data_IF_076606932851
#
_entry.id   IF_076606932851
#
_cell.length_a   1.000
_cell.length_b   1.000
_cell.length_c   1.000
_cell.angle_alpha   90.00
_cell.angle_beta   90.00
_cell.angle_gamma   90.00
#
_symmetry.space_group_name_H-M   'P 1'
#
loop_
_entity.id
_entity.type
_entity.pdbx_description
1 polymer ?
#
# COMPACT_ATOMS: atom_id res chain seq x y z
N UNK A 1 6.68 -11.95 18.57
CA UNK A 1 5.62 -10.83 17.64
C UNK A 1 6.51 -10.54 16.60
N UNK A 2 6.15 -10.52 15.16
CA UNK A 2 6.94 -9.73 14.09
C UNK A 2 5.94 -8.47 13.53
N UNK A 3 6.66 -7.70 13.50
CA UNK A 3 5.78 -6.37 13.25
C UNK A 3 6.61 -6.09 11.78
N UNK A 4 5.78 -5.89 10.60
CA UNK A 4 6.40 -5.01 9.36
C UNK A 4 6.51 -3.65 9.66
N UNK A 5 7.69 -2.76 9.29
CA UNK A 5 7.41 -1.70 9.42
C UNK A 5 8.29 -0.67 8.04
N UNK A 6 7.73 0.19 7.70
CA UNK A 6 7.95 1.06 6.05
C UNK A 6 10.12 1.40 6.64
N UNK A 7 10.26 0.81 5.13
CA UNK A 7 11.69 0.75 4.66
C UNK A 7 12.56 2.53 5.45
N UNK A 8 11.58 3.28 5.15
CA UNK A 8 12.07 4.77 5.88
C UNK A 8 12.29 5.43 7.34
N UNK A 9 11.53 4.46 8.12
CA UNK A 9 11.24 4.12 9.68
C UNK A 9 12.44 4.59 10.31
N UNK A 10 12.26 5.72 10.93
CA UNK A 10 13.48 6.32 12.09
C UNK A 10 13.58 5.83 13.18
N UNK A 11 14.53 5.86 13.55
CA UNK A 11 14.65 5.35 14.85
C UNK A 11 13.50 5.08 16.11
N UNK A 12 13.19 6.58 16.11
CA UNK A 12 12.46 6.83 17.00
C UNK A 12 10.93 6.01 16.76
N UNK A 13 10.56 6.01 15.68
CA UNK A 13 9.45 5.14 14.90
C UNK A 13 9.81 3.93 15.38
N UNK A 14 10.86 3.15 15.13
CA UNK A 14 10.79 1.51 15.06
C UNK A 14 10.70 1.72 16.25
N UNK A 15 11.62 2.09 17.58
CA UNK A 15 11.18 2.26 18.90
C UNK A 15 10.05 2.35 19.60
N UNK A 16 9.46 3.57 19.13
CA UNK A 16 7.93 3.57 19.69
C UNK A 16 6.95 2.39 19.48
N UNK A 17 7.18 1.81 17.95
CA UNK A 17 6.44 0.76 17.61
C UNK A 17 6.87 -0.46 17.93
N UNK A 18 8.17 -0.64 18.64
CA UNK A 18 8.47 -1.87 19.57
C UNK A 18 8.01 -2.40 20.96
N UNK A 19 8.03 -0.31 21.45
CA UNK A 19 7.76 -0.58 23.17
C UNK A 19 6.15 -0.42 22.87
N UNK A 20 5.57 -0.34 21.88
CA UNK A 20 3.85 -0.54 21.94
C UNK A 20 3.49 -2.13 21.88
N UNK A 21 4.03 -2.68 20.87
CA UNK A 21 4.28 -4.01 21.14
C UNK A 21 4.71 -4.97 22.38
N UNK A 22 5.42 -3.75 22.65
CA UNK A 22 5.82 -4.89 24.53
C UNK A 22 4.39 -4.82 25.43
N UNK A 23 4.36 -3.19 25.19
CA UNK A 23 3.35 -2.81 26.30
C UNK A 23 2.07 -3.32 26.08
N UNK A 24 1.64 -4.13 24.66
CA UNK A 24 0.72 -5.25 25.13
C UNK A 24 0.70 -6.32 24.97
N UNK A 25 1.64 -6.57 25.83
CA UNK A 25 2.65 -7.80 25.98
C UNK A 25 3.18 -9.25 25.47
N UNK A 26 3.54 -8.27 24.42
CA UNK A 26 5.28 -9.61 23.71
C UNK A 26 5.91 -9.10 24.43
N UNK A 27 6.73 -10.48 24.19
CA UNK A 27 7.58 -10.82 25.07
C UNK A 27 9.08 -10.63 24.18
N UNK A 28 9.04 -10.59 22.97
CA UNK A 28 9.66 -10.76 21.94
C UNK A 28 9.30 -9.61 20.85
N UNK A 29 9.72 -8.76 20.26
CA UNK A 29 9.06 -8.14 18.99
C UNK A 29 10.40 -7.78 18.26
N UNK A 30 10.17 -8.72 17.07
CA UNK A 30 11.22 -8.77 15.79
C UNK A 30 10.19 -6.99 14.61
N UNK A 31 11.20 -6.95 13.88
CA UNK A 31 10.94 -5.72 12.86
C UNK A 31 11.56 -6.11 11.92
N UNK A 32 10.74 -6.09 10.57
CA UNK A 32 10.74 -6.61 9.77
C UNK A 32 10.50 -5.29 8.23
N UNK A 33 11.44 -5.20 7.41
CA UNK A 33 10.73 -4.30 6.59
C UNK A 33 9.76 -4.49 5.42
N UNK A 34 8.54 -3.71 5.60
CA UNK A 34 8.06 -3.61 4.51
C UNK A 34 7.98 -4.39 3.12
N UNK A 35 8.85 -4.03 2.13
CA UNK A 35 9.16 -4.55 1.11
C UNK A 35 10.13 -5.94 1.03
N UNK A 36 10.69 -6.33 2.13
CA UNK A 36 10.91 -7.33 2.39
C UNK A 36 9.68 -8.34 2.75
N UNK A 37 9.44 -8.38 3.76
CA UNK A 37 7.85 -9.12 3.76
C UNK A 37 6.93 -9.25 2.84
N UNK A 38 6.78 -8.37 1.87
CA UNK A 38 5.74 -8.35 0.68
C UNK A 38 6.57 -9.38 -0.63
N UNK A 39 8.02 -9.39 -0.45
CA UNK A 39 8.85 -9.78 -1.59
C UNK A 39 8.17 -11.51 -1.12
N UNK A 40 8.68 -11.92 0.24
CA UNK A 40 8.77 -13.06 0.63
C UNK A 40 7.24 -13.68 0.27
N UNK A 41 6.74 -12.62 0.64
CA UNK A 41 4.96 -12.96 0.65
C UNK A 41 4.67 -13.47 -1.04
N UNK A 42 4.84 -12.64 -2.24
CA UNK A 42 5.47 -12.69 -3.16
C UNK A 42 5.97 -14.14 -3.88
N UNK A 43 6.49 -14.66 -2.95
CA UNK A 43 7.61 -15.81 -3.49
C UNK A 43 8.52 -14.95 -4.14
N UNK A 44 9.37 -13.91 -4.59
CA UNK A 44 10.40 -13.58 -5.08
C UNK A 44 11.61 -14.17 -4.62
N UNK A 45 12.58 -14.47 -5.24
CA UNK A 45 13.97 -15.68 -4.66
C UNK A 45 14.67 -14.39 -3.69
N UNK A 46 14.72 -13.54 -3.03
CA UNK A 46 15.46 -12.76 -1.98
C UNK A 46 16.66 -12.78 -1.30
N UNK A 47 16.74 -14.12 -1.71
CA UNK A 47 17.95 -14.93 -0.87
C UNK A 47 18.93 -15.66 -1.99
N UNK A 48 18.77 -15.41 -3.08
CA UNK A 48 19.41 -15.61 -4.05
C UNK A 48 20.20 -14.44 -5.46
N UNK A 49 20.91 -15.36 -5.73
CA UNK A 49 22.52 -13.95 -6.35
C UNK A 49 21.05 -13.12 -7.50
N UNK A 50 19.97 -13.08 -7.59
CA UNK A 50 19.48 -12.37 -8.51
C UNK A 50 18.75 -11.48 -7.65
N UNK A 51 18.67 -9.92 -8.66
CA UNK A 51 17.72 -8.96 -8.42
C UNK A 51 16.40 -9.18 -8.53
N UNK A 52 15.51 -8.60 -7.52
CA UNK A 52 13.79 -8.72 -7.45
C UNK A 52 13.72 -7.13 -7.01
N UNK A 53 12.43 -6.90 -8.08
CA UNK A 53 11.71 -5.54 -8.05
C UNK A 53 10.30 -5.82 -7.08
N UNK A 54 9.73 -4.98 -6.22
CA UNK A 54 8.76 -5.22 -5.76
C UNK A 54 7.80 -3.85 -5.68
N UNK A 55 7.17 -3.89 -6.46
CA UNK A 55 6.22 -2.77 -6.45
C UNK A 55 4.41 -2.86 -4.96
N UNK A 56 4.58 -1.99 -4.36
CA UNK A 56 3.05 -2.11 -3.13
C UNK A 56 2.60 -0.84 -3.74
N UNK A 57 0.94 -1.26 -3.95
CA UNK A 57 -0.24 -0.58 -4.49
C UNK A 57 -0.38 0.01 -2.95
N UNK A 58 -0.25 1.14 -1.87
CA UNK A 58 -1.02 1.02 -0.51
C UNK A 58 -1.25 2.43 -0.42
N UNK A 59 -2.14 2.81 0.72
CA UNK A 59 -2.20 4.74 0.35
C UNK A 59 -0.69 5.84 -0.03
N UNK A 60 0.25 4.65 0.51
CA UNK A 60 1.31 5.47 0.13
C UNK A 60 2.11 4.35 -0.84
N UNK A 61 2.16 4.93 -2.27
CA UNK A 61 3.27 3.55 -2.95
C UNK A 61 4.43 3.29 -2.79
N UNK A 62 4.85 2.25 -2.70
CA UNK A 62 6.32 1.94 -1.75
C UNK A 62 7.18 0.81 -3.12
N UNK A 63 8.15 1.35 -4.15
CA UNK A 63 8.91 0.65 -4.96
C UNK A 63 10.29 0.26 -4.17
N UNK A 64 10.67 -1.14 -4.43
CA UNK A 64 11.98 -1.24 -3.73
C UNK A 64 12.44 -2.35 -4.75
N UNK A 65 14.23 -1.99 -4.90
CA UNK A 65 14.51 -3.15 -5.80
C UNK A 65 15.25 -3.99 -4.05
N UNK A 66 15.37 -5.37 -4.40
CA UNK A 66 16.09 -5.59 -3.49
C UNK A 66 17.49 -6.52 -4.02
N UNK A 67 18.45 -6.46 -3.21
CA UNK A 67 19.90 -6.95 -3.36
C UNK A 67 19.51 -8.75 -3.32
N UNK A 68 20.37 -9.13 -3.79
CA UNK A 68 21.18 -10.58 -3.60
C UNK A 68 21.14 -10.26 -2.12
N UNK A 69 21.00 -11.66 -1.10
CA UNK A 69 21.63 -11.71 0.14
C UNK A 69 20.54 -10.42 0.94
N UNK A 70 19.61 -10.82 0.67
CA UNK A 70 17.88 -10.11 1.37
C UNK A 70 18.77 -8.57 2.16
N UNK A 71 18.86 -7.66 1.51
CA UNK A 71 19.75 -6.16 1.41
C UNK A 71 18.52 -5.37 0.45
N UNK A 72 17.83 -4.53 0.88
CA UNK A 72 17.33 -3.76 0.00
C UNK A 72 18.40 -2.34 -0.71
N UNK A 73 18.03 -2.83 -1.90
CA UNK A 73 19.69 -1.53 -2.54
C UNK A 73 18.59 -0.10 -3.42
N UNK A 74 17.61 -0.22 -3.45
CA UNK A 74 17.12 0.88 -3.81
C UNK A 74 15.45 0.88 -3.20
N UNK A 75 15.06 2.35 -2.68
CA UNK A 75 13.84 2.43 -2.34
C UNK A 75 13.42 3.20 -2.71
N UNK A 76 11.72 3.62 -3.40
CA UNK A 76 11.50 5.00 -3.51
C UNK A 76 9.73 5.17 -3.16
N UNK A 77 9.48 5.81 -2.46
CA UNK A 77 7.94 5.96 -2.53
C UNK A 77 7.74 7.02 -3.24
N UNK A 78 6.29 7.56 -3.92
CA UNK A 78 5.22 8.14 -3.81
C UNK A 78 4.32 8.44 -2.87
N UNK A 79 3.84 9.65 -3.16
CA UNK A 79 2.61 10.09 -2.35
C UNK A 79 1.19 9.95 -2.80
N UNK A 80 1.37 9.16 -3.57
CA UNK A 80 0.15 8.86 -4.88
C UNK A 80 -0.37 7.31 -4.37
N UNK A 81 -1.30 7.54 -3.89
CA UNK A 81 -2.13 5.46 -4.01
C UNK A 81 -3.38 6.05 -3.67
N UNK A 82 -4.20 5.45 -2.92
CA UNK A 82 -5.66 4.29 -2.98
C UNK A 82 -6.11 5.66 -2.41
N UNK A 83 -5.77 6.73 -1.87
CA UNK A 83 -6.34 7.78 -1.54
C UNK A 83 -6.67 8.84 -2.22
N UNK A 84 -5.86 8.74 -3.22
CA UNK A 84 -6.03 9.93 -4.43
C UNK A 84 -6.79 9.57 -5.76
N UNK A 85 -6.51 8.27 -5.56
CA UNK A 85 -7.17 7.74 -6.57
C UNK A 85 -8.93 7.86 -6.06
N UNK A 86 -9.33 7.37 -4.47
CA UNK A 86 -11.00 7.98 -4.26
C UNK A 86 -11.08 9.29 -4.56
N UNK A 87 -9.96 10.31 -4.25
CA UNK A 87 -10.26 11.68 -4.48
C UNK A 87 -10.51 11.99 -5.98
N UNK A 88 -9.95 11.28 -6.90
CA UNK A 88 -10.06 11.56 -8.36
C UNK A 88 -11.28 11.27 -8.50
N UNK A 89 -11.84 9.93 -7.81
CA UNK A 89 -13.37 9.68 -8.39
C UNK A 89 -14.44 9.89 -7.43
N UNK A 90 -14.19 10.81 -6.36
CA UNK A 90 -15.22 12.02 -5.32
C UNK A 90 -15.07 13.22 -6.92
N UNK A 91 -14.09 13.69 -7.16
CA UNK A 91 -14.10 14.77 -7.92
C UNK A 91 -14.38 14.52 -9.29
N UNK A 92 -14.65 12.98 -10.10
CA UNK A 92 -14.90 13.08 -11.26
C UNK A 92 -16.45 12.74 -10.71
N UNK A 93 -16.83 12.11 -9.76
CA UNK A 93 -18.74 12.21 -9.73
C UNK A 93 -19.43 13.46 -9.75
N UNK A 94 -18.35 14.40 -8.72
CA UNK A 94 -18.81 16.32 -8.67
C UNK A 94 -18.53 16.54 -10.09
N UNK A 95 -18.03 16.45 -10.95
CA UNK A 95 -17.73 17.43 -11.83
C UNK A 95 -19.03 17.06 -13.02
N UNK A 96 -18.85 15.49 -13.10
CA UNK A 96 -20.02 14.73 -14.11
C UNK A 96 -21.32 14.86 -14.23
N UNK A 97 -21.50 14.53 -12.30
CA UNK A 97 -23.06 14.37 -12.30
C UNK A 97 -23.69 15.21 -11.03
N UNK A 98 -22.77 16.55 -10.72
CA UNK A 98 -23.36 17.11 -10.15
C UNK A 98 -23.23 16.69 -8.55
N UNK A 99 -22.99 15.50 -8.16
CA UNK A 99 -23.56 14.80 -6.78
C UNK A 99 -22.74 15.18 -6.33
N UNK A 100 -22.72 15.17 -4.73
CA UNK A 100 -20.95 14.64 -3.67
C UNK A 100 -21.27 13.45 -3.16
N UNK A 101 -20.21 12.54 -3.15
CA UNK A 101 -19.94 11.18 -2.55
C UNK A 101 -18.96 11.49 -1.70
N UNK A 102 -18.92 10.39 -0.28
CA UNK A 102 -18.32 10.60 0.39
C UNK A 102 -16.85 9.40 -0.12
N UNK A 103 -16.22 9.26 0.41
CA UNK A 103 -14.75 8.34 0.83
C UNK A 103 -15.27 6.72 0.91
N UNK A 104 -15.77 6.79 1.44
CA UNK A 104 -16.15 4.87 1.37
C UNK A 104 -16.89 4.63 0.64
N UNK A 105 -17.50 5.80 -0.39
CA UNK A 105 -18.66 5.64 -1.58
C UNK A 105 -17.46 5.44 -2.69
N UNK A 106 -16.51 6.21 -2.79
CA UNK A 106 -15.69 6.28 -3.59
C UNK A 106 -14.46 5.22 -4.15
N UNK A 107 -14.27 4.65 -2.38
CA UNK A 107 -13.84 3.47 -2.62
C UNK A 107 -14.45 2.21 -3.04
N UNK A 108 -15.53 2.33 -3.20
CA UNK A 108 -16.48 1.07 -3.26
C UNK A 108 -16.46 1.27 -4.51
N UNK A 109 -16.55 2.47 -5.26
CA UNK A 109 -16.80 2.58 -6.58
C UNK A 109 -15.32 1.99 -7.17
N UNK A 110 -13.90 2.70 -7.01
CA UNK A 110 -13.04 2.18 -7.09
C UNK A 110 -12.82 0.35 -7.13
N UNK A 111 -13.32 -0.20 -6.37
CA UNK A 111 -13.01 -1.76 -6.10
C UNK A 111 -14.20 -2.05 -6.97
N UNK A 112 -14.97 -2.01 -6.91
CA UNK A 112 -16.39 -2.39 -8.29
C UNK A 112 -15.81 -2.38 -9.40
N UNK A 113 -15.34 -1.19 -10.01
CA UNK A 113 -15.31 -1.06 -11.40
C UNK A 113 -13.74 -0.05 -12.00
N UNK A 114 -13.39 -0.09 -10.86
CA UNK A 114 -12.05 0.90 -10.76
C UNK A 114 -11.37 -0.35 -11.90
N UNK A 115 -10.54 0.42 -13.12
CA UNK A 115 -9.34 -0.15 -14.01
C UNK A 115 -8.13 0.65 -14.34
N UNK A 116 -7.31 0.64 -14.60
CA UNK A 116 -6.18 1.00 -14.85
C UNK A 116 -5.79 0.68 -16.28
N UNK A 117 -6.45 -0.04 -16.67
CA UNK A 117 -6.02 -0.76 -18.57
C UNK A 117 -7.92 -0.48 -18.67
N UNK A 118 -7.67 -0.67 -20.29
CA UNK A 118 -9.41 -0.42 -20.99
C UNK A 118 -9.83 -1.53 -20.77
N UNK A 119 -10.66 -2.14 -19.96
CA UNK A 119 -11.63 -3.19 -20.56
C UNK A 119 -12.25 -3.67 -21.52
N UNK A 120 -12.61 -4.95 -21.90
CA UNK A 120 -13.73 -4.72 -23.31
C UNK A 120 -15.24 -4.83 -22.75
N UNK A 121 -15.68 -4.75 -21.50
CA UNK A 121 -16.93 -4.42 -21.14
C UNK A 121 -17.03 -3.03 -20.05
N UNK A 122 -17.80 -2.05 -20.53
CA UNK A 122 -18.44 -1.16 -19.92
C UNK A 122 -19.06 -1.59 -18.18
N UNK A 123 -18.67 -1.59 -17.44
CA UNK A 123 -19.47 -1.49 -15.66
C UNK A 123 -19.72 -0.32 -14.77
N UNK A 124 -21.04 -0.40 -14.51
CA UNK A 124 -21.54 0.56 -13.82
C UNK A 124 -22.10 0.33 -12.57
N UNK A 125 -22.07 1.45 -12.03
CA UNK A 125 -22.67 1.48 -10.68
C UNK A 125 -23.72 2.36 -10.67
N UNK A 126 -24.89 2.00 -9.50
CA UNK A 126 -25.32 3.54 -9.26
C UNK A 126 -24.88 3.66 -7.94
N UNK A 127 -24.93 4.94 -7.53
CA UNK A 127 -24.80 5.67 -6.03
C UNK A 127 -25.16 6.48 -5.82
N UNK A 128 -25.72 6.36 -4.44
CA UNK A 128 -26.34 7.91 -4.02
C UNK A 128 -25.79 8.76 -3.07
N UNK A 129 -26.25 9.86 -3.38
CA UNK A 129 -25.80 10.89 -2.77
C UNK A 129 -25.95 10.63 -0.83
N UNK A 130 -25.03 11.76 0.04
CA UNK A 130 -25.11 11.25 1.34
C UNK A 130 -27.07 11.58 1.90
#
# INVERSE_FOLDING_TARGET
>A
MLVCVPVGATQVERRAIRESAQGAGAREVFLIEEPMAAAIGAGLPVSEATGSMVVISVAVPLRCRLSPLNGVVYSSSVRIGGDRFDEAVINYVRRNYGSLIGEATAERIKHEIGSAYPGDEVREIEVRGP
#
